data_IF_037826266491
#
_entry.id   IF_037826266491
#
_cell.length_a   1.000
_cell.length_b   1.000
_cell.length_c   1.000
_cell.angle_alpha   90.00
_cell.angle_beta   90.00
_cell.angle_gamma   90.00
#
_symmetry.space_group_name_H-M   'P 1'
#
loop_
_entity.id
_entity.type
_entity.pdbx_description
1 polymer ?
#
# COMPACT_ATOMS: atom_id res chain seq x y z
N UNK A 1 -27.23 -1.32 -16.65
CA UNK A 1 -28.09 0.08 -16.47
C UNK A 1 -27.01 0.95 -17.82
N UNK A 2 -27.14 1.82 -18.62
CA UNK A 2 -26.29 2.31 -19.00
C UNK A 2 -25.12 3.29 -18.27
N UNK A 3 -24.00 4.15 -18.82
CA UNK A 3 -23.28 5.01 -18.53
C UNK A 3 -24.04 6.22 -18.07
N UNK A 4 -23.53 6.78 -16.95
CA UNK A 4 -24.64 7.66 -16.48
C UNK A 4 -24.06 8.94 -17.39
N UNK A 5 -24.93 10.30 -17.55
CA UNK A 5 -25.15 11.04 -17.74
C UNK A 5 -23.88 12.12 -17.66
N UNK A 6 -23.43 12.40 -18.81
CA UNK A 6 -21.96 14.03 -18.11
C UNK A 6 -22.70 14.60 -16.93
N UNK A 7 -22.02 14.63 -16.17
CA UNK A 7 -22.52 15.91 -14.71
C UNK A 7 -22.14 17.31 -15.34
N UNK A 8 -23.11 18.23 -15.39
CA UNK A 8 -22.61 19.72 -16.34
C UNK A 8 -22.58 20.43 -13.94
N UNK A 9 -21.10 20.41 -14.05
CA UNK A 9 -20.89 21.46 -13.60
C UNK A 9 -21.15 22.99 -13.66
N UNK A 10 -22.14 23.07 -12.67
CA UNK A 10 -22.36 24.53 -12.68
C UNK A 10 -20.77 25.42 -12.31
N UNK A 11 -20.20 25.47 -12.98
CA UNK A 11 -19.24 26.21 -12.19
C UNK A 11 -19.76 28.26 -12.96
N UNK A 12 -19.01 29.02 -11.81
CA UNK A 12 -19.25 30.16 -11.64
C UNK A 12 -18.43 31.14 -12.92
N UNK A 13 -19.27 32.53 -13.39
CA UNK A 13 -18.45 32.98 -14.29
C UNK A 13 -17.06 33.97 -13.95
N UNK A 14 -16.98 33.64 -12.31
CA UNK A 14 -15.89 33.77 -11.58
C UNK A 14 -14.74 32.55 -12.07
N UNK A 15 -14.87 31.58 -11.49
CA UNK A 15 -14.49 30.02 -11.85
C UNK A 15 -13.98 30.14 -13.46
N UNK A 16 -14.68 29.88 -14.68
CA UNK A 16 -15.05 30.59 -15.95
C UNK A 16 -13.79 31.51 -16.03
N UNK A 17 -13.55 32.80 -15.73
CA UNK A 17 -12.30 33.72 -16.03
C UNK A 17 -11.02 33.30 -15.15
N UNK A 18 -11.14 32.57 -13.85
CA UNK A 18 -10.15 31.91 -13.39
C UNK A 18 -9.25 31.22 -14.51
N UNK A 19 -10.02 30.02 -14.86
CA UNK A 19 -9.73 28.81 -15.80
C UNK A 19 -9.67 29.63 -17.31
N UNK A 20 -10.21 30.46 -17.66
CA UNK A 20 -9.59 31.13 -19.12
C UNK A 20 -8.17 32.31 -18.92
N UNK A 21 -7.71 32.82 -17.59
CA UNK A 21 -6.41 33.46 -17.05
C UNK A 21 -5.86 32.39 -17.17
N UNK A 22 -5.57 30.90 -16.76
CA UNK A 22 -4.42 29.85 -16.23
C UNK A 22 -4.22 29.44 -17.85
N UNK A 23 -5.12 29.25 -18.78
CA UNK A 23 -5.05 28.69 -20.30
C UNK A 23 -4.30 30.30 -20.96
N UNK A 24 -4.92 31.20 -20.81
CA UNK A 24 -3.92 32.32 -21.16
C UNK A 24 -2.53 32.42 -20.72
N UNK A 25 -2.23 32.35 -19.41
CA UNK A 25 -0.97 32.32 -19.06
C UNK A 25 0.06 31.33 -19.41
N UNK A 26 -0.48 29.95 -19.56
CA UNK A 26 -0.07 28.82 -20.02
C UNK A 26 0.32 28.74 -21.49
N UNK A 27 -0.37 29.37 -22.52
CA UNK A 27 -0.15 29.83 -23.67
C UNK A 27 1.33 30.91 -23.33
N UNK A 28 1.28 31.11 -22.99
CA UNK A 28 2.74 32.26 -23.25
C UNK A 28 3.94 31.93 -22.35
N UNK A 29 3.82 30.80 -21.72
CA UNK A 29 4.56 30.24 -21.12
C UNK A 29 5.15 28.93 -21.94
N UNK A 30 4.15 28.49 -22.73
CA UNK A 30 4.47 27.76 -23.82
C UNK A 30 5.04 28.19 -25.08
N UNK A 31 4.88 29.55 -25.27
CA UNK A 31 5.47 30.06 -26.49
C UNK A 31 6.82 30.08 -26.43
N UNK A 32 7.14 31.19 -24.96
CA UNK A 32 8.48 30.94 -24.18
C UNK A 32 9.62 29.73 -23.96
N UNK A 33 8.83 28.94 -23.54
CA UNK A 33 9.54 27.57 -23.94
C UNK A 33 9.89 26.90 -25.14
N UNK A 34 8.89 27.00 -26.13
CA UNK A 34 9.26 26.70 -27.54
C UNK A 34 10.37 27.22 -28.20
N UNK A 35 10.41 28.58 -27.79
CA UNK A 35 11.48 29.58 -28.21
C UNK A 35 12.78 29.34 -28.01
N UNK A 36 13.19 28.54 -26.72
CA UNK A 36 14.24 28.28 -26.31
C UNK A 36 14.79 27.10 -26.65
N UNK A 37 14.99 26.41 -27.54
CA UNK A 37 15.51 25.24 -28.57
C UNK A 37 16.29 24.54 -27.79
N UNK A 38 16.16 23.21 -27.77
CA UNK A 38 17.53 22.58 -27.90
C UNK A 38 18.76 22.15 -27.38
N UNK A 39 18.74 22.07 -25.96
CA UNK A 39 19.75 21.67 -25.30
C UNK A 39 19.65 20.58 -24.29
N UNK A 40 20.11 19.55 -24.20
CA UNK A 40 20.08 18.41 -23.34
C UNK A 40 20.46 19.00 -21.65
N UNK A 41 19.43 19.12 -21.33
CA UNK A 41 19.41 19.40 -19.67
C UNK A 41 19.39 18.64 -18.81
N UNK A 42 20.14 17.90 -17.80
CA UNK A 42 19.97 16.96 -16.60
C UNK A 42 18.96 17.34 -15.84
N UNK A 43 17.87 16.65 -15.78
CA UNK A 43 16.82 17.06 -14.58
C UNK A 43 17.15 16.93 -13.54
N UNK A 44 17.41 18.35 -12.75
CA UNK A 44 18.07 18.73 -11.45
C UNK A 44 16.67 17.86 -10.37
N UNK A 45 17.17 17.29 -9.59
CA UNK A 45 16.40 16.60 -8.36
C UNK A 45 15.70 17.44 -7.74
N UNK A 46 14.78 17.32 -7.20
CA UNK A 46 13.57 17.84 -6.47
C UNK A 46 12.23 18.67 -7.54
N UNK A 47 12.52 19.07 -8.54
CA UNK A 47 10.95 19.42 -8.98
C UNK A 47 9.76 18.56 -9.28
N UNK A 48 9.08 18.80 -9.10
CA UNK A 48 7.38 18.35 -8.73
C UNK A 48 6.86 18.86 -9.91
N UNK A 49 6.75 17.80 -11.17
CA UNK A 49 5.93 18.22 -11.89
C UNK A 49 4.22 18.43 -11.95
N UNK A 50 3.74 19.05 -12.51
CA UNK A 50 2.25 19.11 -12.54
C UNK A 50 1.87 18.23 -13.63
N UNK A 51 0.91 17.51 -13.73
CA UNK A 51 -0.30 17.10 -14.94
C UNK A 51 -1.23 17.72 -15.32
N UNK A 52 -1.45 18.96 -15.86
CA UNK A 52 -2.64 19.45 -16.16
C UNK A 52 -3.05 18.99 -17.80
N UNK A 53 -4.23 18.48 -17.63
CA UNK A 53 -4.94 18.19 -18.90
C UNK A 53 -6.01 16.79 -18.77
N UNK A 54 -6.60 16.99 -19.32
CA UNK A 54 -7.92 15.88 -19.20
C UNK A 54 -7.87 14.84 -19.73
N UNK A 55 -7.31 13.58 -18.74
CA UNK A 55 -7.22 12.28 -18.39
C UNK A 55 -5.86 11.91 -19.57
N UNK A 56 -5.09 11.91 -19.38
CA UNK A 56 -3.75 11.15 -19.67
C UNK A 56 -3.77 9.95 -18.88
N UNK A 57 -4.11 8.63 -19.07
CA UNK A 57 -4.00 7.58 -18.04
C UNK A 57 -2.54 7.42 -17.72
N UNK A 58 -2.29 7.83 -16.50
CA UNK A 58 -0.71 7.66 -16.06
C UNK A 58 -0.20 6.16 -16.29
N UNK A 59 -1.18 5.23 -15.32
CA UNK A 59 -0.74 4.12 -14.57
C UNK A 59 -2.11 3.47 -14.31
N UNK A 60 -1.92 2.01 -14.10
CA UNK A 60 -2.72 0.85 -13.21
C UNK A 60 -3.14 1.09 -11.08
N UNK A 61 -4.03 1.45 -10.93
CA UNK A 61 -4.07 1.09 -9.78
C UNK A 61 -4.80 -0.42 -9.31
N UNK A 62 -4.56 -1.48 -8.58
CA UNK A 62 -5.20 -2.61 -8.28
C UNK A 62 -5.70 -2.51 -6.88
N UNK A 63 -6.80 -2.62 -6.26
CA UNK A 63 -7.21 -3.31 -4.76
C UNK A 63 -7.71 -4.14 -4.88
N UNK A 64 -7.52 -5.02 -3.59
CA UNK A 64 -8.13 -6.34 -2.96
C UNK A 64 -8.28 -5.51 -1.68
N UNK A 65 -9.63 -6.78 -0.71
CA UNK A 65 -9.41 -6.88 0.75
C UNK A 65 -10.19 -7.88 0.94
N UNK A 66 -9.96 -8.43 2.15
CA UNK A 66 -10.64 -9.16 2.91
C UNK A 66 -11.40 -9.01 4.19
N UNK A 67 -12.87 -8.43 4.50
CA UNK A 67 -13.52 -7.96 5.06
C UNK A 67 -14.20 -9.22 5.99
N UNK A 68 -14.88 -10.06 5.62
CA UNK A 68 -15.55 -11.15 5.55
C UNK A 68 -14.35 -12.07 6.01
N UNK A 69 -15.16 -11.77 7.01
CA UNK A 69 -14.37 -13.16 8.63
C UNK A 69 -15.39 -13.64 9.28
N UNK A 70 -15.28 -15.07 10.01
CA UNK A 70 -16.56 -15.75 10.72
C UNK A 70 -16.09 -14.94 11.95
N UNK A 71 -17.51 -14.83 12.39
CA UNK A 71 -17.32 -14.06 13.83
C UNK A 71 -16.96 -14.99 14.91
N UNK A 72 -16.66 -16.24 15.04
CA UNK A 72 -16.01 -17.25 15.75
C UNK A 72 -15.95 -18.61 15.34
N UNK A 73 -15.10 -19.45 15.71
CA UNK A 73 -14.22 -20.35 15.60
C UNK A 73 -14.45 -21.32 16.55
N UNK A 74 -15.71 -21.79 17.63
CA UNK A 74 -15.56 -22.78 18.38
C UNK A 74 -15.74 -24.26 18.26
N UNK A 75 -15.05 -24.51 16.65
CA UNK A 75 -14.23 -26.11 16.79
C UNK A 75 -13.08 -26.09 16.04
N UNK A 76 -12.21 -24.96 15.50
CA UNK A 76 -10.99 -24.90 15.69
C UNK A 76 -11.18 -25.31 13.95
N UNK A 77 -12.53 -25.02 13.26
CA UNK A 77 -12.16 -25.34 11.77
C UNK A 77 -11.23 -24.68 10.57
N UNK A 78 -10.67 -23.21 11.36
CA UNK A 78 -9.87 -22.56 10.32
C UNK A 78 -8.61 -22.25 11.24
N UNK A 79 -7.73 -23.29 10.98
CA UNK A 79 -6.44 -23.50 11.76
C UNK A 79 -5.54 -23.09 10.95
N UNK A 80 -4.74 -22.20 11.64
CA UNK A 80 -3.81 -21.58 10.88
C UNK A 80 -2.67 -22.86 10.70
N UNK A 81 -1.55 -22.67 10.19
CA UNK A 81 -0.29 -23.31 9.44
C UNK A 81 -0.08 -24.51 10.15
N UNK A 82 0.79 -25.23 9.91
CA UNK A 82 1.35 -25.96 11.02
C UNK A 82 2.94 -25.32 11.22
N UNK A 83 2.86 -25.66 12.94
CA UNK A 83 4.04 -25.15 13.10
C UNK A 83 4.93 -26.50 13.32
N UNK A 84 6.42 -26.01 13.31
CA UNK A 84 7.82 -27.63 13.18
C UNK A 84 7.58 -27.90 14.38
N UNK A 85 7.08 -28.32 15.52
CA UNK A 85 7.53 -28.82 16.54
C UNK A 85 6.03 -29.11 16.66
N UNK A 86 4.83 -29.92 15.93
CA UNK A 86 3.60 -30.12 15.52
C UNK A 86 2.56 -29.81 16.12
N UNK A 87 1.32 -29.47 15.78
CA UNK A 87 0.26 -28.17 16.33
C UNK A 87 0.36 -27.18 15.58
N UNK A 88 -0.67 -26.76 15.82
CA UNK A 88 -0.65 -24.83 14.94
C UNK A 88 0.24 -23.63 15.27
N UNK A 89 0.15 -23.08 14.50
CA UNK A 89 0.93 -21.54 14.43
C UNK A 89 -0.08 -20.96 15.21
N UNK A 90 0.46 -20.19 16.77
CA UNK A 90 -0.23 -19.03 16.94
C UNK A 90 -0.03 -17.98 16.69
N UNK A 91 -1.26 -17.39 16.89
CA UNK A 91 -1.03 -15.45 16.19
C UNK A 91 -1.11 -14.69 17.34
N UNK A 92 -0.34 -13.29 16.87
CA UNK A 92 -0.14 -12.18 17.61
C UNK A 92 -1.68 -11.21 17.68
N UNK A 93 -2.80 -12.28 18.58
CA UNK A 93 -4.01 -11.66 18.58
C UNK A 93 -4.56 -12.52 20.42
N UNK A 94 -5.51 -11.53 20.57
CA UNK A 94 -6.29 -12.20 21.96
C UNK A 94 -7.04 -13.64 21.34
N UNK A 95 -7.23 -14.02 20.27
CA UNK A 95 -7.35 -15.06 19.39
C UNK A 95 -6.45 -15.72 18.66
N UNK A 96 -5.59 -16.34 18.96
CA UNK A 96 -4.62 -17.13 18.71
C UNK A 96 -4.45 -17.97 17.55
N UNK A 97 -5.65 -18.49 17.16
CA UNK A 97 -6.23 -19.60 16.02
C UNK A 97 -7.08 -18.65 15.19
N UNK A 98 -7.52 -17.21 15.16
CA UNK A 98 -8.40 -16.67 14.72
C UNK A 98 -9.90 -17.43 15.31
N UNK A 99 -11.11 -17.02 14.47
CA UNK A 99 -10.96 -15.80 13.31
C UNK A 99 -11.03 -14.28 14.22
N UNK A 100 -10.81 -13.64 13.32
CA UNK A 100 -10.57 -12.10 13.66
C UNK A 100 -11.66 -11.26 13.16
N UNK A 101 -12.45 -10.54 13.87
CA UNK A 101 -14.51 -10.31 13.56
C UNK A 101 -14.19 -9.64 12.48
N UNK A 102 -15.25 -9.69 11.30
CA UNK A 102 -15.79 -8.84 10.50
C UNK A 102 -14.90 -7.29 10.89
N UNK A 103 -14.39 -6.98 9.22
CA UNK A 103 -14.02 -5.33 8.98
C UNK A 103 -15.47 -5.30 8.16
N UNK A 104 -15.63 -4.33 8.79
CA UNK A 104 -17.15 -3.26 8.40
C UNK A 104 -17.09 -2.63 7.15
N UNK A 105 -16.33 -1.44 6.87
CA UNK A 105 -15.83 -0.73 6.05
C UNK A 105 -14.64 -1.06 4.79
N UNK A 106 -14.05 -2.18 4.59
CA UNK A 106 -13.35 -2.42 3.76
C UNK A 106 -13.32 -2.11 2.30
N UNK A 107 -14.69 -2.52 1.62
CA UNK A 107 -15.74 -1.81 0.46
C UNK A 107 -15.72 -0.82 0.19
N UNK A 108 -15.74 0.35 1.13
CA UNK A 108 -15.70 1.73 1.43
C UNK A 108 -14.39 1.99 1.05
N UNK A 109 -13.69 1.69 1.78
CA UNK A 109 -11.93 2.40 1.67
C UNK A 109 -11.79 1.45 0.49
N UNK A 110 -12.32 0.66 -0.30
CA UNK A 110 -11.72 0.23 -1.71
C UNK A 110 -12.18 1.25 -3.09
N UNK A 111 -13.14 1.40 -2.64
CA UNK A 111 -14.48 2.04 -3.67
C UNK A 111 -13.98 3.66 -3.84
N UNK A 112 -13.72 4.70 -2.67
CA UNK A 112 -12.92 5.11 -2.18
C UNK A 112 -11.57 5.42 -2.94
N UNK A 113 -10.64 4.16 -2.31
CA UNK A 113 -9.52 4.71 -2.83
C UNK A 113 -9.43 4.16 -4.78
N UNK A 114 -10.45 3.96 -5.34
CA UNK A 114 -10.35 3.34 -6.61
C UNK A 114 -10.75 5.08 -7.28
N UNK A 115 -11.61 5.08 -6.69
CA UNK A 115 -12.75 6.84 -7.51
C UNK A 115 -11.47 8.11 -7.12
N UNK A 116 -10.31 7.74 -6.24
CA UNK A 116 -9.43 9.10 -5.74
C UNK A 116 -8.11 8.76 -6.71
N UNK A 117 -7.53 7.58 -6.76
CA UNK A 117 -6.99 7.68 -7.82
C UNK A 117 -6.98 7.56 -9.30
N UNK A 118 -8.55 7.19 -9.70
CA UNK A 118 -8.93 7.80 -10.83
C UNK A 118 -8.66 9.40 -11.24
N UNK A 119 -8.85 9.85 -9.84
CA UNK A 119 -9.09 11.64 -10.04
C UNK A 119 -7.48 11.94 -10.49
N UNK A 120 -6.85 11.08 -10.00
CA UNK A 120 -5.29 11.58 -9.98
C UNK A 120 -4.62 10.99 -11.40
N UNK A 121 -5.41 10.38 -12.41
CA UNK A 121 -4.93 9.55 -13.36
C UNK A 121 -4.62 8.92 -13.46
N UNK A 122 -4.93 7.50 -12.29
CA UNK A 122 -4.36 6.14 -12.09
C UNK A 122 -5.92 5.22 -12.64
N UNK A 123 -5.65 3.81 -13.88
CA UNK A 123 -7.41 3.63 -13.79
C UNK A 123 -7.17 2.13 -12.77
N UNK A 124 -8.10 2.07 -12.41
CA UNK A 124 -8.58 0.89 -11.35
C UNK A 124 -8.69 -0.39 -12.30
N UNK A 125 -7.70 -1.26 -12.52
CA UNK A 125 -7.69 -2.43 -13.23
C UNK A 125 -8.28 -3.46 -12.43
N UNK A 126 -8.47 -4.02 -11.32
CA UNK A 126 -9.15 -4.65 -10.37
C UNK A 126 -9.72 -4.06 -9.56
N UNK A 127 -11.08 -4.67 -8.47
CA UNK A 127 -11.03 -4.28 -7.46
C UNK A 127 -11.50 -5.58 -7.10
N UNK A 128 -11.01 -6.67 -6.37
CA UNK A 128 -11.07 -7.79 -5.82
C UNK A 128 -11.74 -8.05 -4.12
N UNK A 129 -12.82 -8.34 -3.58
CA UNK A 129 -13.42 -7.97 -2.35
C UNK A 129 -13.72 -9.33 -1.57
N UNK A 130 -13.60 -9.74 -0.56
CA UNK A 130 -14.31 -10.81 0.25
C UNK A 130 -14.32 -11.97 -0.34
N UNK A 131 -15.21 -12.62 -1.11
CA UNK A 131 -14.86 -14.13 -1.61
C UNK A 131 -14.33 -14.23 -3.51
N UNK A 132 -14.19 -12.37 -3.87
CA UNK A 132 -13.69 -12.43 -5.21
C UNK A 132 -12.15 -12.40 -4.57
N UNK A 133 -11.73 -12.14 -3.90
CA UNK A 133 -9.94 -12.80 -3.88
C UNK A 133 -9.77 -14.21 -3.07
N UNK A 134 -9.28 -14.34 -3.77
CA UNK A 134 -8.24 -16.00 -3.35
C UNK A 134 -6.69 -15.64 -3.04
N UNK A 135 -6.34 -16.53 -2.16
CA UNK A 135 -5.17 -16.76 -1.82
C UNK A 135 -4.01 -16.42 -2.71
N UNK A 136 -4.20 -17.55 -3.83
CA UNK A 136 -3.42 -17.44 -5.39
C UNK A 136 -3.59 -16.01 -6.03
N UNK A 137 -4.62 -14.92 -5.51
CA UNK A 137 -4.39 -13.56 -6.17
C UNK A 137 -2.82 -12.99 -5.49
N UNK A 138 -2.34 -13.43 -4.68
CA UNK A 138 -1.76 -12.62 -3.39
C UNK A 138 -0.44 -13.36 -3.65
N UNK A 139 -0.31 -14.72 -3.67
CA UNK A 139 0.90 -15.63 -3.44
C UNK A 139 1.56 -15.40 -5.02
N UNK A 140 2.80 -15.86 -5.02
CA UNK A 140 3.80 -16.08 -6.32
C UNK A 140 3.04 -17.63 -7.11
N UNK A 141 2.84 -17.05 -8.29
CA UNK A 141 1.98 -18.18 -8.93
C UNK A 141 2.96 -18.55 -10.64
N UNK A 142 4.30 -19.72 -9.87
CA UNK A 142 4.57 -20.52 -10.72
C UNK A 142 6.04 -19.66 -11.00
N UNK A 143 6.67 -19.26 -11.91
CA UNK A 143 7.93 -18.85 -12.67
C UNK A 143 7.97 -17.27 -12.65
N UNK A 144 6.21 -17.37 -13.46
CA UNK A 144 5.92 -16.10 -13.83
C UNK A 144 5.59 -14.70 -12.74
N UNK A 145 5.61 -14.80 -11.64
CA UNK A 145 4.89 -14.40 -10.84
C UNK A 145 3.43 -13.50 -10.89
N UNK A 146 2.57 -13.96 -10.99
CA UNK A 146 0.89 -13.52 -11.68
C UNK A 146 0.15 -13.25 -10.72
N UNK A 147 1.06 -12.75 -10.11
CA UNK A 147 -0.28 -11.93 -8.73
C UNK A 147 -0.92 -10.70 -9.37
N UNK A 148 -1.96 -10.58 -8.84
CA UNK A 148 -3.05 -9.50 -9.76
C UNK A 148 -2.40 -8.41 -9.89
N UNK A 149 -1.56 -8.25 -8.36
CA UNK A 149 -1.16 -7.06 -7.71
C UNK A 149 0.34 -6.28 -8.81
N UNK A 150 0.86 -7.53 -9.40
CA UNK A 150 2.15 -7.22 -10.27
C UNK A 150 1.62 -6.86 -11.72
N UNK A 151 0.36 -6.60 -12.17
CA UNK A 151 -0.44 -6.08 -13.28
C UNK A 151 -0.80 -4.72 -13.05
N UNK A 152 -0.81 -3.85 -12.01
CA UNK A 152 -0.82 -2.65 -12.10
C UNK A 152 0.25 -1.77 -11.41
N UNK A 153 0.64 -0.66 -11.33
CA UNK A 153 1.41 0.32 -10.57
C UNK A 153 1.13 0.53 -9.52
N UNK A 154 0.13 0.59 -8.71
CA UNK A 154 0.06 0.77 -7.34
C UNK A 154 -0.76 -0.06 -6.85
N UNK A 155 -0.57 -0.74 -6.04
CA UNK A 155 -1.26 -1.84 -5.13
C UNK A 155 -1.73 -1.75 -3.77
N UNK A 156 -3.16 -1.98 -3.33
CA UNK A 156 -3.13 -1.71 -1.98
C UNK A 156 -4.15 -2.91 -1.52
N UNK A 157 -3.38 -3.79 -0.32
CA UNK A 157 -4.20 -4.74 0.25
C UNK A 157 -4.88 -4.14 1.19
N UNK A 158 -6.24 -4.14 1.76
CA UNK A 158 -7.01 -4.05 2.88
C UNK A 158 -7.45 -5.50 3.52
N UNK A 159 -7.02 -5.31 5.06
CA UNK A 159 -8.07 -6.62 5.70
C UNK A 159 -6.68 -7.05 6.97
N UNK A 160 -7.60 -7.73 7.75
CA UNK A 160 -6.59 -8.37 8.37
C UNK A 160 -5.16 -9.15 8.47
N UNK A 161 -4.08 -9.04 9.16
CA UNK A 161 -3.20 -9.48 8.87
C UNK A 161 -2.74 -9.83 10.45
N UNK A 162 -1.34 -11.07 10.84
CA UNK A 162 -0.93 -11.26 11.81
C UNK A 162 0.04 -11.81 11.87
N UNK A 163 0.64 -12.15 12.82
CA UNK A 163 1.98 -11.92 12.92
C UNK A 163 2.43 -13.60 13.63
N UNK A 164 2.79 -14.69 13.10
CA UNK A 164 2.90 -15.88 13.57
C UNK A 164 4.11 -15.48 14.95
N UNK A 165 3.67 -16.39 16.26
CA UNK A 165 4.26 -16.52 17.67
C UNK A 165 4.88 -17.72 17.52
N UNK A 166 4.88 -18.43 16.66
CA UNK A 166 5.43 -19.89 16.03
C UNK A 166 6.12 -20.24 14.65
N UNK A 167 7.34 -21.07 14.82
CA UNK A 167 7.84 -21.15 13.54
C UNK A 167 7.12 -22.15 12.83
N UNK A 168 6.76 -21.76 11.29
CA UNK A 168 5.74 -22.93 10.92
C UNK A 168 6.64 -24.14 10.07
N UNK A 169 6.04 -25.02 9.83
CA UNK A 169 6.86 -26.19 9.94
C UNK A 169 7.32 -26.59 8.14
N UNK A 170 8.41 -26.95 8.05
CA UNK A 170 9.47 -27.00 6.94
C UNK A 170 9.73 -25.34 6.82
N UNK A 171 9.92 -24.13 7.85
CA UNK A 171 9.91 -22.82 7.47
C UNK A 171 11.44 -22.56 8.65
N UNK A 172 12.26 -21.87 8.94
CA UNK A 172 13.14 -21.95 9.82
C UNK A 172 13.32 -20.89 10.67
N UNK A 173 12.12 -19.44 10.52
CA UNK A 173 11.51 -18.77 11.05
C UNK A 173 9.85 -18.38 11.08
N UNK A 174 10.02 -17.59 11.66
CA UNK A 174 8.44 -16.81 12.05
C UNK A 174 8.44 -15.87 11.18
N UNK A 175 6.59 -15.69 10.44
CA UNK A 175 6.81 -15.10 9.26
C UNK A 175 5.03 -14.27 9.77
N UNK A 176 4.55 -13.54 9.60
CA UNK A 176 3.41 -12.88 8.99
C UNK A 176 2.30 -13.66 8.14
N UNK A 177 1.08 -13.51 8.26
CA UNK A 177 0.22 -14.12 7.55
C UNK A 177 -1.24 -13.25 6.90
N UNK A 178 -1.80 -13.76 5.61
CA UNK A 178 -2.95 -12.78 5.40
C UNK A 178 -3.91 -13.96 5.80
N UNK A 179 -4.86 -13.81 6.28
CA UNK A 179 -6.03 -14.54 6.34
C UNK A 179 -7.10 -14.60 4.86
N UNK A 180 -7.69 -15.35 4.12
CA UNK A 180 -8.45 -15.26 3.08
C UNK A 180 -9.46 -16.31 3.09
N UNK A 181 -11.18 -15.53 3.26
CA UNK A 181 -12.00 -16.56 3.68
C UNK A 181 -12.97 -16.37 2.83
N UNK A 182 -13.31 -17.92 2.42
CA UNK A 182 -14.04 -18.29 1.00
C UNK A 182 -15.25 -18.39 2.13
N UNK A 183 -16.55 -17.73 2.31
CA UNK A 183 -17.84 -17.87 2.91
C UNK A 183 -18.46 -19.03 2.07
N UNK A 184 -18.52 -19.26 1.12
CA UNK A 184 -19.14 -20.22 0.03
C UNK A 184 -18.66 -21.51 0.68
N UNK A 185 -17.24 -21.55 0.56
CA UNK A 185 -16.82 -22.90 1.15
C UNK A 185 -16.78 -23.53 2.76
N UNK A 186 -16.83 -22.36 3.63
CA UNK A 186 -16.62 -22.10 5.13
C UNK A 186 -14.67 -22.27 5.43
N UNK A 187 -14.11 -22.08 4.62
CA UNK A 187 -12.65 -22.39 4.55
C UNK A 187 -11.82 -21.64 5.01
N UNK A 188 -10.59 -21.36 5.44
CA UNK A 188 -9.53 -20.24 5.75
C UNK A 188 -8.64 -20.83 5.15
N UNK A 189 -7.97 -19.91 4.28
CA UNK A 189 -6.34 -20.15 3.58
C UNK A 189 -5.59 -18.81 4.24
N UNK A 190 -4.15 -19.50 4.66
CA UNK A 190 -3.42 -18.68 5.37
C UNK A 190 -2.93 -18.06 4.20
N UNK A 191 -2.19 -16.79 3.64
CA UNK A 191 -0.86 -16.80 2.96
C UNK A 191 0.00 -16.02 3.78
N UNK A 192 1.16 -17.02 3.81
CA UNK A 192 2.42 -16.46 4.45
C UNK A 192 3.16 -15.52 3.83
N UNK A 193 3.83 -14.49 4.34
CA UNK A 193 4.81 -13.58 3.80
C UNK A 193 5.62 -13.80 2.90
N UNK A 194 5.91 -15.18 3.54
CA UNK A 194 7.49 -15.71 1.88
C UNK A 194 6.77 -16.40 1.03
N UNK A 195 4.76 -16.53 0.43
CA UNK A 195 4.38 -16.70 -0.54
C UNK A 195 3.87 -15.93 -1.70
N UNK A 196 4.26 -14.10 -0.78
CA UNK A 196 3.88 -13.77 -1.48
C UNK A 196 5.33 -12.49 -1.98
N UNK A 197 5.23 -12.29 -3.43
CA UNK A 197 6.45 -11.79 -4.33
C UNK A 197 5.89 -10.81 -5.00
N UNK A 198 5.95 -9.27 -4.07
CA UNK A 198 5.50 -8.22 -5.44
C UNK A 198 6.23 -7.29 -5.41
N UNK A 199 6.49 -7.28 -6.75
CA UNK A 199 7.19 -6.35 -7.68
C UNK A 199 7.23 -6.82 -9.10
N UNK A 200 7.11 -5.87 -10.44
CA UNK A 200 7.43 -6.11 -11.64
C UNK A 200 7.70 -4.86 -11.70
N UNK A 201 7.77 -4.60 -13.14
CA UNK A 201 8.29 -3.68 -14.24
C UNK A 201 7.02 -2.99 -14.28
N UNK A 202 5.90 -3.36 -14.14
CA UNK A 202 4.46 -2.56 -13.70
C UNK A 202 4.55 -2.18 -12.04
N UNK A 203 4.53 -3.23 -11.48
CA UNK A 203 4.42 -2.93 -10.06
C UNK A 203 5.55 -2.06 -9.09
N UNK A 204 5.51 -1.09 -8.59
CA UNK A 204 6.28 -0.11 -7.85
C UNK A 204 6.47 0.00 -6.71
N UNK A 205 4.80 0.32 -6.02
CA UNK A 205 3.96 0.59 -4.58
C UNK A 205 3.21 -0.62 -4.35
N UNK A 206 3.46 -0.74 -3.31
CA UNK A 206 2.16 -1.84 -2.01
C UNK A 206 2.07 -1.13 -1.38
N UNK A 207 1.00 -0.95 -0.28
CA UNK A 207 0.47 -1.31 0.68
C UNK A 207 -0.42 -2.06 1.20
N UNK A 208 -0.05 -2.08 2.73
CA UNK A 208 -1.56 -3.23 3.34
C UNK A 208 -1.53 -2.42 4.15
N UNK A 209 -2.79 -2.19 4.29
CA UNK A 209 -3.67 -1.31 5.33
C UNK A 209 -4.37 -2.39 6.40
N UNK A 210 -3.45 -3.58 6.85
CA UNK A 210 -3.68 -4.30 7.62
C UNK A 210 -2.42 -4.04 8.77
N UNK A 211 -2.86 -4.99 10.57
CA UNK A 211 -2.74 -4.89 11.02
C UNK A 211 -1.45 -5.84 11.45
N UNK A 212 -0.03 -5.78 11.94
CA UNK A 212 1.26 -7.22 11.89
C UNK A 212 1.65 -7.41 11.00
N UNK A 213 1.37 -6.72 9.91
CA UNK A 213 2.48 -7.66 8.67
C UNK A 213 3.74 -7.34 8.96
N UNK A 214 3.89 -6.47 8.71
CA UNK A 214 5.54 -5.80 9.24
C UNK A 214 5.86 -5.51 11.25
N UNK A 215 5.22 -6.40 11.26
CA UNK A 215 5.33 -6.55 13.03
C UNK A 215 6.77 -6.44 13.64
N UNK A 216 6.98 -5.21 14.16
CA UNK A 216 8.50 -5.29 14.97
C UNK A 216 8.43 -5.74 16.14
N UNK A 217 10.06 -6.00 16.49
CA UNK A 217 10.20 -6.26 17.99
C UNK A 217 10.55 -5.02 18.44
N UNK A 218 11.20 -3.82 17.76
CA UNK A 218 11.02 -2.35 18.74
C UNK A 218 10.47 -2.24 19.25
N UNK A 219 8.57 -2.25 18.68
CA UNK A 219 7.50 -1.92 19.24
C UNK A 219 6.85 -2.55 19.96
N UNK A 220 6.96 -3.95 19.44
CA UNK A 220 5.94 -4.80 20.36
C UNK A 220 6.69 -6.52 20.26
N UNK A 221 6.62 -7.21 21.41
CA UNK A 221 6.59 -9.07 21.72
C UNK A 221 5.90 -9.44 20.60
N UNK A 222 7.01 -10.99 20.50
CA UNK A 222 6.77 -11.68 18.67
C UNK A 222 6.37 -10.34 17.58
N UNK A 223 7.18 -9.73 17.64
CA UNK A 223 7.71 -9.46 16.16
C UNK A 223 8.44 -10.12 15.50
N UNK A 224 7.76 -10.18 14.15
CA UNK A 224 8.90 -10.83 12.72
C UNK A 224 8.85 -10.66 12.14
N UNK A 225 9.05 -9.33 11.91
CA UNK A 225 9.76 -8.19 10.86
C UNK A 225 11.44 -8.46 10.47
N UNK A 226 12.05 -8.62 11.71
CA UNK A 226 13.73 -8.55 11.19
C UNK A 226 13.83 -10.12 11.14
N UNK A 227 13.01 -11.35 11.27
CA UNK A 227 13.12 -12.48 11.29
C UNK A 227 12.89 -12.92 9.85
N UNK A 228 11.79 -12.31 9.09
CA UNK A 228 11.51 -12.02 7.78
C UNK A 228 12.59 -11.38 6.66
N UNK A 229 12.92 -10.18 7.15
CA UNK A 229 14.21 -9.46 6.53
C UNK A 229 15.28 -10.20 6.57
N UNK A 230 15.60 -10.67 7.68
CA UNK A 230 17.10 -11.88 7.68
C UNK A 230 17.10 -13.29 6.98
N UNK A 231 15.90 -13.67 6.90
CA UNK A 231 15.79 -14.90 5.42
C UNK A 231 15.32 -14.52 4.36
N UNK A 232 15.20 -13.34 4.14
CA UNK A 232 14.68 -12.73 2.57
C UNK A 232 13.38 -12.91 2.29
N UNK A 233 12.13 -12.95 3.14
CA UNK A 233 10.98 -12.76 3.00
C UNK A 233 9.78 -12.26 3.62
N UNK A 234 10.48 -11.25 3.18
CA UNK A 234 9.83 -10.30 2.90
C UNK A 234 8.83 -10.11 1.61
N UNK A 235 7.59 -9.16 1.32
CA UNK A 235 6.42 -9.74 0.71
C UNK A 235 6.77 -8.58 -0.40
N UNK A 236 8.19 -8.93 -1.46
CA UNK A 236 8.48 -7.97 -2.20
C UNK A 236 9.59 -8.74 -2.45
N UNK A 237 10.25 -8.11 -4.02
CA UNK A 237 11.35 -8.66 -4.53
C UNK A 237 12.19 -7.56 -5.10
N UNK A 238 12.99 -7.21 -6.37
CA UNK A 238 13.75 -6.27 -6.26
C UNK A 238 13.00 -5.42 -7.08
N UNK A 239 12.27 -5.67 -7.82
CA UNK A 239 11.36 -4.62 -8.46
C UNK A 239 10.29 -3.80 -7.96
N UNK A 240 9.99 -4.07 -6.64
CA UNK A 240 9.25 -3.51 -6.03
C UNK A 240 9.75 -2.27 -5.12
N UNK A 241 9.63 -0.69 -5.51
CA UNK A 241 10.51 0.10 -5.08
C UNK A 241 10.00 0.23 -3.58
N UNK A 242 8.33 0.46 -3.03
CA UNK A 242 8.50 0.42 -1.81
C UNK A 242 7.46 -0.42 -1.53
N UNK A 243 7.44 -0.96 -0.18
CA UNK A 243 6.22 -2.11 0.45
C UNK A 243 5.71 -1.05 1.83
N UNK A 244 4.58 -0.79 1.73
CA UNK A 244 4.11 -0.01 3.23
C UNK A 244 3.21 -1.12 4.11
N UNK A 245 3.50 -0.81 5.46
CA UNK A 245 2.27 -1.21 5.84
C UNK A 245 2.65 -0.91 7.43
N UNK A 246 2.14 -1.69 8.60
CA UNK A 246 2.56 -1.13 9.89
C UNK A 246 3.63 -2.03 10.74
N UNK A 247 4.22 -1.15 11.48
CA UNK A 247 5.14 -1.84 12.17
C UNK A 247 4.35 -2.11 13.74
N UNK A 248 3.12 -2.16 13.90
CA UNK A 248 2.49 -2.38 14.85
C UNK A 248 0.62 -2.93 14.49
N UNK A 249 -0.09 -3.26 15.52
CA UNK A 249 -1.39 -3.08 15.54
C UNK A 249 -1.84 -1.76 14.76
N UNK A 250 -3.06 -1.90 14.18
CA UNK A 250 -3.95 -0.76 13.78
C UNK A 250 -5.08 -0.95 13.73
N UNK A 251 -5.95 0.46 13.66
CA UNK A 251 -6.88 0.68 13.44
C UNK A 251 -8.01 0.85 11.87
N UNK A 252 -9.00 0.30 11.38
CA UNK A 252 -9.60 0.33 10.29
C UNK A 252 -10.16 1.76 10.21
N UNK A 253 -9.84 3.11 9.47
CA UNK A 253 -10.54 4.37 9.32
C UNK A 253 -11.00 4.10 7.98
N UNK A 254 -12.38 4.66 7.87
CA UNK A 254 -12.96 4.82 6.71
C UNK A 254 -12.11 6.02 5.70
N UNK A 255 -11.44 6.98 6.45
CA UNK A 255 -11.05 7.83 5.78
C UNK A 255 -9.45 7.88 5.19
N UNK A 256 -8.61 6.30 5.05
CA UNK A 256 -7.37 6.14 5.17
C UNK A 256 -7.19 6.59 3.60
N UNK A 257 -8.30 6.22 2.56
CA UNK A 257 -8.24 6.70 1.02
C UNK A 257 -7.83 8.47 0.82
N UNK A 258 -8.42 8.96 1.41
CA UNK A 258 -8.90 10.30 1.53
C UNK A 258 -7.34 11.31 1.71
N UNK A 259 -6.71 10.87 3.18
CA UNK A 259 -5.54 11.30 3.84
C UNK A 259 -4.14 10.47 2.88
N UNK A 260 -4.65 9.35 2.29
CA UNK A 260 -3.32 8.92 1.20
C UNK A 260 -3.25 9.85 -0.08
N UNK A 261 -3.76 9.84 -0.32
CA UNK A 261 -4.60 10.14 -1.61
C UNK A 261 -4.47 11.67 -1.96
N UNK A 262 -4.84 12.42 -0.76
CA UNK A 262 -4.08 14.20 -0.21
C UNK A 262 -2.97 14.53 -0.24
N UNK A 263 -2.01 12.97 0.42
CA UNK A 263 -0.40 13.09 0.54
C UNK A 263 0.00 13.33 -1.02
N UNK A 264 -0.03 11.94 -1.42
CA UNK A 264 0.41 11.46 -2.54
C UNK A 264 0.06 12.57 -4.04
N UNK A 265 -0.91 13.45 -3.55
CA UNK A 265 -1.19 14.38 -4.61
C UNK A 265 -0.86 15.74 -4.58
N UNK A 266 0.26 15.48 -3.39
CA UNK A 266 0.79 17.02 -3.32
C UNK A 266 -0.35 18.30 -2.68
N UNK A 267 -1.29 18.24 -1.85
CA UNK A 267 -2.03 19.40 -1.77
C UNK A 267 -1.45 20.59 -0.68
N UNK A 268 -2.30 21.32 -0.98
CA UNK A 268 -2.07 22.55 -0.06
C UNK A 268 -1.87 22.55 1.19
N UNK A 269 -2.56 21.10 2.40
CA UNK A 269 -2.64 21.03 3.52
C UNK A 269 -1.49 19.77 3.81
N UNK A 270 -0.60 19.38 3.14
CA UNK A 270 0.53 18.32 3.10
C UNK A 270 2.24 19.58 2.94
N UNK A 271 2.77 18.86 3.88
CA UNK A 271 4.20 19.11 3.93
C UNK A 271 4.77 18.55 2.50
N UNK A 272 6.12 19.15 2.20
CA UNK A 272 6.84 18.55 1.36
C UNK A 272 7.32 16.94 1.33
N UNK A 273 7.65 16.66 2.38
CA UNK A 273 8.03 15.15 3.19
C UNK A 273 6.77 14.25 2.49
N UNK A 274 5.51 15.14 3.29
CA UNK A 274 4.51 14.38 2.82
C UNK A 274 3.96 13.88 1.30
N UNK A 275 4.50 14.22 0.43
CA UNK A 275 4.68 14.58 -0.45
C UNK A 275 4.92 12.96 -1.35
N UNK A 276 6.19 12.72 -0.96
CA UNK A 276 6.33 10.85 -1.36
C UNK A 276 5.39 10.08 -0.94
N UNK A 277 5.84 9.11 -1.61
CA UNK A 277 5.00 7.79 -1.58
C UNK A 277 5.64 7.46 0.17
N UNK A 278 6.44 7.16 0.96
CA UNK A 278 6.97 7.13 1.83
C UNK A 278 6.18 7.71 2.97
N UNK A 279 6.23 9.61 3.01
CA UNK A 279 5.45 10.60 3.53
C UNK A 279 3.86 9.83 3.29
N UNK A 280 3.91 9.62 2.26
CA UNK A 280 2.34 10.04 2.43
C UNK A 280 1.75 8.43 3.45
N UNK A 281 2.45 7.67 3.58
CA UNK A 281 1.90 6.53 4.00
C UNK A 281 2.02 6.88 5.72
N UNK A 282 2.98 7.96 6.05
CA UNK A 282 3.17 8.29 7.03
C UNK A 282 1.94 9.34 7.93
N UNK A 283 1.79 10.33 6.60
CA UNK A 283 0.54 11.31 6.95
C UNK A 283 -0.72 10.29 6.97
N UNK A 284 -0.95 9.26 6.55
CA UNK A 284 -1.92 8.51 6.62
C UNK A 284 -1.95 7.96 8.46
N UNK A 285 -0.70 7.44 8.87
CA UNK A 285 -0.66 7.11 10.36
C UNK A 285 -0.86 8.37 11.11
N UNK A 286 -0.28 9.45 11.12
CA UNK A 286 -0.74 10.19 12.01
C UNK A 286 -2.25 11.20 11.82
N UNK A 287 -2.75 11.00 10.53
CA UNK A 287 -4.77 10.87 10.69
C UNK A 287 -5.36 10.45 11.17
N UNK A 288 -4.87 9.29 10.79
CA UNK A 288 -5.94 7.64 11.26
C UNK A 288 -5.26 7.13 12.60
N UNK A 289 -4.59 7.29 13.04
CA UNK A 289 -4.08 6.48 13.77
C UNK A 289 -3.80 6.81 15.23
N UNK A 290 -3.67 8.39 15.28
CA UNK A 290 -3.49 9.44 16.34
C UNK A 290 -5.11 10.01 16.98
N UNK A 291 -4.98 10.58 18.54
CA UNK A 291 -6.01 10.55 18.96
C UNK A 291 -5.43 11.50 20.38
N UNK A 292 -5.23 12.91 20.00
CA UNK A 292 -4.74 13.97 20.73
C UNK A 292 -5.36 13.67 21.93
N UNK A 293 -6.98 13.35 22.24
CA UNK A 293 -8.08 13.93 23.37
C UNK A 293 -7.66 12.56 24.69
N UNK A 294 -7.25 11.00 23.51
CA UNK A 294 -7.27 9.89 24.14
C UNK A 294 -5.58 9.58 24.06
N UNK A 295 -5.18 10.00 24.46
CA UNK A 295 -2.96 8.96 23.28
C UNK A 295 -3.06 8.41 24.14
N UNK A 296 -2.64 7.39 22.91
CA UNK A 296 -2.00 6.04 23.52
C UNK A 296 -0.89 5.64 23.77
N UNK A 297 -0.28 5.68 25.40
CA UNK A 297 1.06 5.61 24.93
C UNK A 297 1.79 4.65 24.33
N UNK A 298 1.40 3.88 23.68
CA UNK A 298 1.97 2.77 22.88
C UNK A 298 1.56 3.19 21.33
N UNK A 299 2.12 4.77 20.71
CA UNK A 299 0.96 4.47 19.84
C UNK A 299 1.54 3.84 18.04
N UNK A 300 0.45 3.73 17.30
CA UNK A 300 0.48 3.11 16.47
C UNK A 300 2.08 3.86 15.30
N UNK A 301 2.47 2.16 14.73
CA UNK A 301 3.66 3.12 13.76
C UNK A 301 3.36 2.57 12.42
N UNK A 302 3.33 3.69 11.61
CA UNK A 302 3.03 2.99 10.05
C UNK A 302 4.81 2.63 9.50
N UNK A 303 4.97 1.55 9.14
CA UNK A 303 6.73 1.22 7.89
C UNK A 303 6.18 1.59 6.95
N UNK A 304 7.44 2.27 5.74
CA UNK A 304 7.75 1.68 4.83
C UNK A 304 9.09 0.94 4.53
N UNK A 305 9.55 0.26 3.76
CA UNK A 305 10.88 -0.37 3.41
C UNK A 305 10.94 -0.67 2.12
N UNK A 306 11.80 0.09 1.86
CA UNK A 306 12.26 0.48 0.25
C UNK A 306 13.84 0.22 0.11
N UNK A 307 14.09 0.33 -0.92
CA UNK A 307 15.72 0.29 -1.99
C UNK A 307 15.92 2.05 -1.73
N UNK A 308 17.04 2.43 -0.95
CA UNK A 308 17.53 3.93 -0.57
C UNK A 308 17.52 4.89 -2.03
N UNK A 309 17.33 4.30 -3.11
CA UNK A 309 17.38 5.10 -4.22
C UNK A 309 15.59 5.24 -4.65
N UNK A 310 15.14 4.97 -3.85
CA UNK A 310 13.56 5.03 -3.79
C UNK A 310 12.79 5.52 -3.18
N UNK A 311 13.34 6.27 -1.92
CA UNK A 311 13.13 7.18 -0.55
C UNK A 311 12.43 8.15 -1.00
N UNK A 312 12.72 8.98 -2.71
CA UNK A 312 12.38 9.73 -2.64
C UNK A 312 11.12 10.00 -3.91
N UNK A 313 10.51 8.92 -4.17
CA UNK A 313 9.68 8.21 -4.99
C UNK A 313 8.31 8.63 -4.85
N UNK A 314 8.03 9.78 -6.11
CA UNK A 314 6.35 10.69 -6.18
C UNK A 314 5.61 9.79 -7.23
N UNK A 315 4.61 9.40 -6.68
CA UNK A 315 3.31 8.71 -7.72
C UNK A 315 3.21 9.68 -9.15
N UNK A 316 3.55 10.47 -9.41
CA UNK A 316 3.60 11.02 -10.55
C UNK A 316 4.62 10.97 -11.26
N UNK A 317 5.93 10.83 -11.02
CA UNK A 317 6.90 10.43 -11.24
C UNK A 317 7.26 9.11 -12.29
N UNK A 318 6.60 9.11 -13.11
CA UNK A 318 6.86 7.99 -14.50
C UNK A 318 7.37 8.32 -15.53
N UNK A 319 8.99 8.58 -15.37
CA UNK A 319 10.22 9.16 -16.05
C UNK A 319 10.89 7.62 -15.01
N UNK A 320 11.94 7.97 -15.75
CA UNK A 320 13.17 6.59 -15.23
C UNK A 320 12.92 6.66 -13.45
N UNK A 321 12.46 6.68 -12.48
CA UNK A 321 12.79 6.57 -11.77
C UNK A 321 14.13 5.39 -11.63
N UNK A 322 15.31 5.57 -11.05
CA UNK A 322 16.23 4.93 -10.44
C UNK A 322 15.38 3.48 -10.21
N UNK A 323 15.43 2.78 -11.07
CA UNK A 323 15.43 1.09 -10.99
C UNK A 323 16.32 0.54 -10.38
N UNK A 324 16.13 -0.08 -8.67
CA UNK A 324 16.96 -0.40 -8.25
C UNK A 324 18.16 -0.77 -9.24
N UNK A 325 19.87 -0.61 -9.22
CA UNK A 325 20.43 -1.25 -9.76
C UNK A 325 21.02 -2.97 -9.34
N UNK A 326 20.23 -3.62 -9.19
CA UNK A 326 19.97 -4.67 -8.55
C UNK A 326 19.33 -5.90 -9.06
N UNK A 327 20.05 -6.95 -9.03
CA UNK A 327 19.45 -8.23 -9.57
C UNK A 327 17.83 -8.54 -9.03
N UNK A 328 17.15 -8.58 -9.50
CA UNK A 328 15.30 -8.59 -8.94
C UNK A 328 15.49 -10.15 -8.25
N UNK A 329 15.89 -10.84 -9.04
CA UNK A 329 16.10 -12.59 -9.08
C UNK A 329 16.97 -13.02 -7.92
N UNK A 330 17.50 -12.03 -7.12
CA UNK A 330 18.65 -12.39 -5.92
C UNK A 330 18.11 -11.79 -4.08
N UNK A 331 17.58 -12.84 -4.21
CA UNK A 331 17.11 -12.59 -2.39
C UNK A 331 17.81 -12.31 -1.29
N UNK A 332 19.21 -12.26 -1.67
CA UNK A 332 20.19 -11.72 -0.60
C UNK A 332 20.47 -10.44 -0.91
N UNK A 333 19.85 -8.88 -1.84
CA UNK A 333 20.09 -7.93 -1.42
C UNK A 333 18.70 -7.42 -1.01
N UNK A 334 18.20 -8.17 -0.27
CA UNK A 334 16.83 -7.38 0.97
C UNK A 334 17.64 -7.41 2.09
N UNK A 335 19.03 -7.24 2.07
CA UNK A 335 19.78 -6.54 3.24
C UNK A 335 19.97 -5.34 3.43
N UNK A 336 20.47 -5.10 1.99
CA UNK A 336 20.60 -4.04 1.50
C UNK A 336 19.14 -2.15 1.75
N UNK A 337 17.60 -3.06 2.48
CA UNK A 337 16.89 -1.93 2.80
C UNK A 337 16.74 -1.79 3.36
N UNK A 338 15.99 -0.14 3.49
CA UNK A 338 15.51 0.89 4.57
C UNK A 338 14.58 0.42 4.76
N UNK A 339 14.44 1.16 5.75
CA UNK A 339 13.15 1.47 6.65
C UNK A 339 12.81 2.89 7.40
N UNK A 340 11.62 3.28 7.21
CA UNK A 340 11.03 4.50 7.69
C UNK A 340 9.83 4.16 8.68
N UNK A 341 10.15 4.64 10.15
CA UNK A 341 9.23 3.97 10.72
C UNK A 341 8.97 5.78 11.22
N UNK A 342 7.41 6.33 11.31
CA UNK A 342 6.87 6.71 11.99
C UNK A 342 5.77 6.65 12.92
N UNK A 343 5.48 7.04 14.04
CA UNK A 343 4.88 6.74 15.21
C UNK A 343 3.67 7.69 14.74
N UNK A 344 2.61 7.56 15.21
CA UNK A 344 1.09 8.15 14.78
C UNK A 344 1.24 9.52 15.23
N UNK A 345 1.38 9.45 16.54
CA UNK A 345 2.10 10.84 17.39
C UNK A 345 3.27 11.84 16.93
N UNK A 346 3.68 11.18 15.74
CA UNK A 346 4.93 12.31 15.37
C UNK A 346 4.21 13.74 15.26
N UNK A 347 5.17 14.80 14.90
CA UNK A 347 4.85 15.96 14.67
C UNK A 347 4.39 15.77 13.36
N UNK A 348 3.77 17.11 12.68
CA UNK A 348 3.71 17.33 11.17
C UNK A 348 5.39 17.88 10.89
N UNK A 349 6.11 17.57 9.84
CA UNK A 349 7.00 17.32 9.41
C UNK A 349 6.83 19.48 8.83
#
# INVERSE_FOLDING_TARGET
MGPLPPLELKITDEQKRWIRAAIAREKTEKAASAAAGGGVMGVAQGQVFSLEGPYSVLAGFGVAGQGHLPAIDLSGRYLPPYRWTGGRVRMTSQREFGPWRRLHNIRGIAEESSKLFSKMGYVPVFKKLDDEIVGDDLRRQGWDNTSWFNQVNIGLYIGHSSAGKDIQSGMGYRQSYLPIYNSMLDTMDWVGASEMEFGSPYLKWMAFYSCNLLRSYLYRADGVYDEMKNHFALPMNGYLHILQAYATEMSVHPDMAFYWTTALRGSIFTSAEDRTVVGAWNYVCRNTQWNPQHPDPDPNVARSVYWPECAGDYIYGYGPQTEPDLDPDDPLEEFNLEEADHPANSPNP
#
